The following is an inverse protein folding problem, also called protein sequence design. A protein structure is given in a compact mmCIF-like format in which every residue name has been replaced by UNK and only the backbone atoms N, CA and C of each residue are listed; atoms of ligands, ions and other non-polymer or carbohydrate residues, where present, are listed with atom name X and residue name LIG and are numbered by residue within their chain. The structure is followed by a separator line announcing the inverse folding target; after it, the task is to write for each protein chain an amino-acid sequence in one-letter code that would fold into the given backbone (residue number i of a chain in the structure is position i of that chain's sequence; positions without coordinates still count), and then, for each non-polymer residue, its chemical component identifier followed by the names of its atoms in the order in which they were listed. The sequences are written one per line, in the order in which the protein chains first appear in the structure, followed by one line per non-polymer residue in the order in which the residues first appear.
data_IF_715080796225
#
_entry.id   IF_715080796225
#
_cell.length_a   1.000
_cell.length_b   1.000
_cell.length_c   1.000
_cell.angle_alpha   90.00
_cell.angle_beta   90.00
_cell.angle_gamma   90.00
#
_symmetry.space_group_name_H-M   'P 1'
#
loop_
_entity.id
_entity.type
_entity.pdbx_description
1 polymer ?
#
# COMPACT_ATOMS: atom_id res chain seq x y z
N UNK A 1 14.91 -9.33 -29.85
CA UNK A 1 15.86 -8.92 -28.29
C UNK A 1 15.50 -7.62 -28.20
N UNK A 2 15.38 -7.29 -27.35
CA UNK A 2 15.33 -5.54 -26.84
C UNK A 2 16.43 -4.98 -26.43
N UNK A 3 16.69 -3.88 -27.35
CA UNK A 3 17.22 -2.96 -27.64
C UNK A 3 17.77 -2.38 -25.69
N UNK A 4 18.87 -1.39 -25.96
CA UNK A 4 19.53 -0.30 -25.30
C UNK A 4 18.22 0.69 -25.07
N UNK A 5 18.40 1.22 -25.95
CA UNK A 5 17.35 2.60 -26.38
C UNK A 5 15.76 1.94 -26.25
N UNK A 6 15.52 0.81 -26.37
CA UNK A 6 13.59 0.31 -26.42
C UNK A 6 13.69 0.42 -24.47
N UNK A 7 14.95 0.12 -23.66
CA UNK A 7 14.93 0.08 -22.73
C UNK A 7 14.46 1.21 -21.61
N UNK A 8 15.72 2.08 -22.36
CA UNK A 8 15.96 3.59 -21.79
C UNK A 8 14.36 4.37 -22.31
N UNK A 9 13.93 4.32 -23.26
CA UNK A 9 12.59 4.78 -23.52
C UNK A 9 11.44 4.43 -22.84
N UNK A 10 11.55 2.74 -22.75
CA UNK A 10 10.45 2.56 -21.91
C UNK A 10 10.67 3.21 -20.59
N UNK A 11 11.97 2.98 -19.86
CA UNK A 11 12.30 4.01 -18.22
C UNK A 11 11.67 5.24 -18.07
N UNK A 12 11.64 5.96 -19.26
CA UNK A 12 11.41 7.23 -19.46
C UNK A 12 9.95 7.71 -19.34
N UNK A 13 9.76 7.08 -20.33
CA UNK A 13 7.86 6.74 -20.67
C UNK A 13 7.11 6.24 -18.97
N UNK A 14 7.61 5.30 -18.59
CA UNK A 14 6.97 5.02 -17.12
C UNK A 14 7.44 6.15 -15.84
N UNK A 15 8.19 6.75 -15.57
CA UNK A 15 8.55 7.89 -14.93
C UNK A 15 7.75 9.48 -15.44
N UNK A 16 7.45 9.40 -16.78
CA UNK A 16 6.83 10.80 -17.21
C UNK A 16 5.13 9.90 -16.77
N UNK A 17 5.25 8.84 -17.14
CA UNK A 17 3.60 8.48 -16.57
C UNK A 17 3.05 8.68 -14.97
N UNK A 18 3.77 8.07 -14.19
CA UNK A 18 4.09 8.12 -12.59
C UNK A 18 3.96 9.07 -12.53
N UNK A 19 4.76 10.59 -12.81
CA UNK A 19 4.97 11.89 -12.98
C UNK A 19 3.57 12.39 -12.41
N UNK A 20 2.60 12.28 -13.87
CA UNK A 20 1.12 13.01 -14.13
C UNK A 20 0.08 12.46 -13.41
N UNK A 21 0.49 11.42 -12.45
CA UNK A 21 -0.26 11.01 -11.46
C UNK A 21 -0.13 11.80 -9.93
N UNK A 22 0.66 12.40 -10.09
CA UNK A 22 1.40 13.09 -8.80
C UNK A 22 0.24 14.29 -8.80
N UNK A 23 -0.63 14.82 -7.65
CA UNK A 23 -0.74 15.64 -7.29
C UNK A 23 -0.58 15.96 -5.95
N UNK A 24 -0.38 17.64 -6.08
CA UNK A 24 -0.33 18.25 -4.69
C UNK A 24 -2.13 18.53 -4.39
N UNK A 25 -2.34 18.39 -2.65
CA UNK A 25 -3.68 18.18 -2.13
C UNK A 25 -3.47 18.85 -1.00
N UNK A 26 -4.71 19.31 -0.34
CA UNK A 26 -4.32 19.60 1.01
C UNK A 26 -3.99 18.53 2.62
N UNK A 27 -4.14 17.76 1.69
CA UNK A 27 -3.37 16.15 2.62
C UNK A 27 -2.17 15.66 2.13
N UNK A 28 -1.42 16.80 1.62
CA UNK A 28 0.27 16.50 1.15
C UNK A 28 0.37 16.41 -0.77
N UNK A 29 1.07 15.58 -0.70
CA UNK A 29 0.83 14.75 -2.23
C UNK A 29 0.76 13.21 -2.31
N UNK A 30 -0.10 13.10 -3.29
CA UNK A 30 -0.65 11.98 -3.77
C UNK A 30 -0.31 11.25 -5.16
N UNK A 31 -0.85 10.33 -5.31
CA UNK A 31 -0.57 9.65 -6.53
C UNK A 31 -2.04 9.39 -6.49
N UNK A 32 -2.53 9.68 -7.85
CA UNK A 32 -4.08 9.32 -8.56
C UNK A 32 -3.95 7.89 -8.96
N UNK A 33 -5.22 7.14 -8.88
CA UNK A 33 -5.38 6.23 -9.73
C UNK A 33 -6.27 7.13 -11.78
N UNK A 34 -6.36 7.73 -11.53
CA UNK A 34 -7.27 8.19 -12.64
C UNK A 34 -6.70 9.99 -13.18
N UNK A 35 -6.23 9.81 -14.42
CA UNK A 35 -6.50 11.72 -14.59
C UNK A 35 -7.66 12.32 -14.52
N UNK A 36 -8.65 12.42 -15.48
CA UNK A 36 -9.93 12.60 -15.37
C UNK A 36 -10.62 11.93 -13.71
N UNK A 37 -11.39 12.89 -13.16
CA UNK A 37 -12.38 12.59 -12.13
C UNK A 37 -13.30 11.74 -12.82
N UNK A 38 -13.41 10.52 -11.56
CA UNK A 38 -14.40 9.19 -11.86
C UNK A 38 -15.12 9.22 -10.59
N UNK A 39 -16.35 8.85 -10.42
CA UNK A 39 -17.40 9.13 -9.82
C UNK A 39 -16.85 7.90 -8.31
N UNK A 40 -16.41 6.63 -8.64
CA UNK A 40 -16.20 5.29 -8.01
C UNK A 40 -15.10 5.51 -7.13
N UNK A 41 -14.12 6.64 -7.47
CA UNK A 41 -12.93 6.72 -6.84
C UNK A 41 -12.82 7.43 -5.83
N UNK A 42 -12.26 6.95 -4.65
CA UNK A 42 -11.91 7.81 -3.26
C UNK A 42 -11.30 9.70 -3.11
N UNK A 43 -11.26 10.02 -2.27
CA UNK A 43 -10.49 11.34 -2.37
C UNK A 43 -9.93 11.61 -3.80
N UNK A 44 -9.82 12.98 -3.93
CA UNK A 44 -8.72 13.54 -4.94
C UNK A 44 -8.42 11.98 -6.42
N UNK A 45 -9.38 11.37 -6.81
CA UNK A 45 -9.38 10.23 -7.41
C UNK A 45 -8.71 8.98 -7.14
N UNK A 46 -8.19 8.95 -5.77
CA UNK A 46 -7.57 7.94 -5.18
C UNK A 46 -8.17 6.95 -4.87
N UNK A 47 -7.25 5.12 -5.20
CA UNK A 47 -7.95 4.34 -4.77
C UNK A 47 -6.83 3.23 -4.30
N UNK A 48 -7.43 2.73 -3.25
CA UNK A 48 -6.44 1.80 -2.79
C UNK A 48 -5.91 0.42 -2.87
N UNK A 49 -6.46 0.01 -4.37
CA UNK A 49 -6.27 -0.90 -5.13
C UNK A 49 -4.56 -1.13 -5.75
N UNK A 50 -4.23 0.70 -6.33
CA UNK A 50 -2.88 0.69 -7.21
C UNK A 50 -2.06 1.32 -5.79
N UNK A 51 -2.62 1.92 -4.37
CA UNK A 51 -1.16 2.97 -3.64
C UNK A 51 0.00 1.49 -3.21
N UNK A 52 -0.39 0.60 -3.33
CA UNK A 52 1.19 -0.49 -3.06
C UNK A 52 1.67 -0.47 -3.87
N UNK A 53 1.22 -0.61 -5.67
CA UNK A 53 2.12 -0.30 -6.66
C UNK A 53 2.92 0.89 -6.80
N UNK A 54 1.95 2.06 -6.35
CA UNK A 54 2.61 3.62 -6.33
C UNK A 54 3.69 3.62 -5.69
N UNK A 55 3.88 3.13 -4.25
CA UNK A 55 4.94 2.83 -3.51
C UNK A 55 6.03 2.10 -3.76
N UNK A 56 6.01 1.11 -4.08
CA UNK A 56 6.59 0.51 -4.87
C UNK A 56 7.50 0.96 -5.66
N UNK A 57 6.66 1.76 -6.73
CA UNK A 57 7.50 2.19 -7.79
C UNK A 57 8.01 3.26 -7.38
N UNK A 58 7.18 4.43 -6.66
CA UNK A 58 7.87 5.14 -6.26
C UNK A 58 9.03 5.45 -5.05
N UNK A 59 9.34 4.04 -4.66
CA UNK A 59 10.61 4.46 -3.71
C UNK A 59 12.17 4.43 -4.24
N UNK A 60 11.63 4.31 -5.69
CA UNK A 60 12.89 4.34 -6.33
C UNK A 60 13.30 6.12 -7.24
N UNK A 61 12.50 6.44 -6.39
CA UNK A 61 12.43 8.62 -6.89
C UNK A 61 13.34 9.07 -5.90
N UNK A 62 13.95 10.03 -6.72
CA UNK A 62 15.29 11.19 -6.30
C UNK A 62 14.09 12.09 -5.19
N UNK A 63 13.29 11.43 -3.83
CA UNK A 63 12.34 12.26 -3.14
C UNK A 63 13.15 13.25 -1.99
N UNK A 64 13.91 14.20 -2.47
CA UNK A 64 14.10 15.35 -1.34
C UNK A 64 13.49 15.96 -0.70
N UNK A 65 11.61 15.64 -1.07
CA UNK A 65 11.25 16.75 -0.20
C UNK A 65 9.87 15.71 0.58
N UNK A 66 10.25 14.43 0.35
CA UNK A 66 9.38 13.28 0.76
C UNK A 66 7.76 13.24 0.61
N UNK A 67 7.38 13.50 -0.70
CA UNK A 67 6.66 13.20 -1.20
C UNK A 67 5.88 11.39 -1.02
N UNK A 68 6.60 10.93 -1.09
CA UNK A 68 6.28 9.56 -0.99
C UNK A 68 6.05 9.07 0.67
N UNK A 69 6.40 10.01 1.61
CA UNK A 69 6.26 9.61 2.61
C UNK A 69 4.46 10.55 3.17
N UNK A 70 4.67 11.48 2.17
CA UNK A 70 2.83 12.32 2.54
C UNK A 70 2.01 11.20 1.78
N UNK A 71 2.26 10.80 1.09
CA UNK A 71 1.63 9.67 0.37
C UNK A 71 1.10 8.40 1.24
N UNK A 72 2.14 8.26 2.03
CA UNK A 72 2.03 7.09 2.79
C UNK A 72 1.26 7.63 3.96
N UNK A 73 1.24 8.06 4.56
CA UNK A 73 0.40 9.34 5.61
C UNK A 73 -0.68 9.69 5.47
N UNK A 74 -0.92 9.90 3.86
CA UNK A 74 -2.44 9.92 3.37
C UNK A 74 -3.19 8.58 3.75
N UNK A 75 -3.04 7.17 3.36
CA UNK A 75 -3.46 5.90 3.73
C UNK A 75 -3.14 6.13 5.43
N UNK A 76 -2.11 6.30 5.83
CA UNK A 76 -2.18 5.60 7.37
C UNK A 76 -3.37 6.32 8.13
N UNK A 77 -3.39 8.02 7.26
CA UNK A 77 -4.31 9.03 8.24
C UNK A 77 -5.67 8.73 7.78
N UNK A 78 -5.79 7.30 7.32
CA UNK A 78 -7.53 7.57 6.90
C UNK A 78 -8.56 8.86 5.72
N UNK A 79 -7.01 9.36 4.91
CA UNK A 79 -7.53 10.52 4.01
C UNK A 79 -8.32 9.52 3.00
N UNK A 80 -8.05 8.64 2.73
CA UNK A 80 -8.68 7.34 1.51
C UNK A 80 -9.35 6.40 1.85
N UNK A 81 -10.11 5.53 1.68
CA UNK A 81 -10.75 4.42 1.53
C UNK A 81 -9.41 3.33 1.37
N UNK A 82 -8.92 3.02 2.82
CA UNK A 82 -7.61 2.30 2.96
C UNK A 82 -8.73 1.05 3.16
N UNK A 83 -9.62 0.63 3.04
CA UNK A 83 -10.01 -0.85 3.67
C UNK A 83 -10.98 -1.03 2.31
N UNK A 84 -11.25 -0.45 0.98
CA UNK A 84 -11.92 -0.84 -0.02
C UNK A 84 -12.03 -1.73 -0.95
N UNK A 85 -10.29 -2.21 -1.15
CA UNK A 85 -9.93 -3.23 -1.74
C UNK A 85 -8.62 -3.67 -1.36
N UNK A 86 -8.65 -4.97 -1.46
CA UNK A 86 -7.33 -6.21 -0.77
C UNK A 86 -6.00 -4.92 -0.81
N UNK A 87 -5.53 -4.57 -0.07
CA UNK A 87 -3.80 -4.26 0.10
C UNK A 87 -3.23 -4.30 1.10
N UNK A 88 -1.67 -4.44 0.81
CA UNK A 88 -0.44 -4.92 0.90
C UNK A 88 0.31 -4.04 1.61
N UNK A 89 -0.14 -2.84 2.59
CA UNK A 89 0.55 -1.41 2.20
C UNK A 89 1.37 -1.56 3.54
N UNK A 90 1.29 -2.89 4.89
CA UNK A 90 2.89 -2.90 5.57
C UNK A 90 3.93 -2.87 4.97
N UNK A 91 3.51 -3.94 4.09
CA UNK A 91 4.70 -4.89 3.18
C UNK A 91 5.45 -3.85 2.53
N UNK A 92 4.79 -3.35 1.67
CA UNK A 92 5.08 -2.04 0.84
C UNK A 92 6.42 -0.77 1.48
N UNK A 93 5.22 -0.66 2.75
CA UNK A 93 6.34 1.01 3.57
C UNK A 93 7.53 0.02 4.01
N UNK A 94 7.51 -1.00 4.92
CA UNK A 94 8.51 -1.58 4.78
C UNK A 94 9.49 -2.03 3.94
N UNK A 95 9.44 -2.32 2.36
CA UNK A 95 9.99 -2.07 1.47
C UNK A 95 10.60 -0.34 1.59
N UNK A 96 9.41 -0.16 1.45
CA UNK A 96 9.90 1.86 1.21
C UNK A 96 11.19 1.85 2.08
N UNK A 97 10.58 1.84 3.21
CA UNK A 97 12.30 2.23 4.50
C UNK A 97 12.90 1.04 3.92
N UNK A 98 13.48 0.20 3.97
CA UNK A 98 14.22 -0.73 4.28
C UNK A 98 15.39 -0.53 2.66
N UNK A 99 14.90 0.39 1.73
CA UNK A 99 15.65 0.53 0.88
C UNK A 99 16.41 2.48 1.34
N UNK A 100 15.45 2.92 1.83
CA UNK A 100 16.02 4.30 2.50
C UNK A 100 16.78 4.13 3.40
N UNK A 101 17.05 2.82 3.82
CA UNK A 101 17.90 2.89 5.39
C UNK A 101 16.68 3.88 6.52
N UNK A 102 15.13 4.06 6.27
CA UNK A 102 14.71 4.90 7.05
C UNK A 102 13.99 4.10 8.54
N UNK A 103 14.21 3.54 9.32
CA UNK A 103 14.27 2.76 10.38
C UNK A 103 13.12 4.27 11.17
N UNK A 104 13.53 5.27 11.45
CA UNK A 104 12.62 6.60 11.91
C UNK A 104 11.20 7.02 11.15
N UNK A 105 10.99 6.46 10.05
CA UNK A 105 10.00 6.74 9.50
C UNK A 105 9.05 5.63 9.70
N UNK A 106 10.28 4.05 9.45
CA UNK A 106 9.43 2.77 9.78
C UNK A 106 8.31 2.78 11.16
N UNK A 107 9.38 3.45 12.02
CA UNK A 107 8.93 3.50 13.44
C UNK A 107 7.38 4.22 13.47
N UNK A 108 7.57 5.87 12.81
CA UNK A 108 6.60 6.66 12.94
C UNK A 108 5.27 5.95 12.27
N UNK A 109 5.08 4.88 10.88
CA UNK A 109 4.45 4.51 10.63
C UNK A 109 3.45 3.40 11.38
N UNK A 110 4.32 2.76 12.06
CA UNK A 110 3.81 1.19 13.10
C UNK A 110 2.74 1.45 13.37
N UNK A 111 2.13 2.65 14.12
CA UNK A 111 0.89 2.48 14.82
C UNK A 111 -0.46 2.32 13.97
N UNK A 112 0.23 3.30 12.43
CA UNK A 112 -1.04 3.67 11.65
C UNK A 112 -1.45 2.46 10.94
N UNK A 113 -0.02 1.33 10.46
CA UNK A 113 -0.41 0.19 10.11
C UNK A 113 -0.95 -0.79 10.97
N UNK A 114 -0.43 -0.77 12.66
CA UNK A 114 -1.25 -1.75 13.20
C UNK A 114 -2.53 -1.41 13.18
N UNK A 115 -2.83 -0.25 13.37
CA UNK A 115 -4.52 0.34 12.97
C UNK A 115 -5.33 -0.05 12.06
N UNK A 116 -4.29 -0.47 11.00
CA UNK A 116 -4.91 -0.27 9.78
C UNK A 116 -5.31 -2.23 9.38
N UNK A 117 -4.59 -2.86 10.25
CA UNK A 117 -4.86 -4.40 10.08
C UNK A 117 -5.48 -5.25 11.35
N UNK A 118 -6.45 -4.43 12.50
CA UNK A 118 -7.24 -4.57 13.17
C UNK A 118 -8.36 -3.71 12.74
N UNK A 119 -8.44 -3.31 11.97
CA UNK A 119 -9.92 -2.81 10.93
C UNK A 119 -9.76 -3.56 9.98
N UNK A 120 -9.10 -4.44 9.42
CA UNK A 120 -8.64 -5.41 8.85
C UNK A 120 -9.65 -6.83 9.31
N UNK A 121 -9.18 -7.21 10.32
CA UNK A 121 -9.91 -8.17 11.21
C UNK A 121 -10.99 -7.78 12.03
N UNK A 122 -11.41 -6.75 12.09
CA UNK A 122 -12.91 -6.00 12.60
C UNK A 122 -13.78 -6.44 11.32
N UNK A 123 -13.59 -6.15 9.98
CA UNK A 123 -14.19 -6.08 9.08
C UNK A 123 -14.04 -7.02 8.25
N UNK A 124 -13.36 -8.31 8.18
CA UNK A 124 -12.94 -9.45 7.61
C UNK A 124 -12.56 -10.80 8.05
N UNK A 125 -12.12 -10.81 9.39
CA UNK A 125 -11.58 -11.91 9.79
C UNK A 125 -12.79 -12.76 10.50
N UNK A 126 -13.27 -14.05 9.68
CA UNK A 126 -13.84 -14.92 10.04
C UNK A 126 -13.23 -16.49 11.51
N UNK A 127 -14.10 -16.87 11.89
CA UNK A 127 -13.92 -17.82 12.56
C UNK A 127 -12.79 -18.91 12.78
N UNK A 128 -12.92 -19.37 11.19
CA UNK A 128 -11.66 -20.10 10.60
C UNK A 128 -10.30 -19.60 10.73
N UNK A 129 -10.24 -18.27 11.18
CA UNK A 129 -8.75 -17.58 11.44
C UNK A 129 -8.21 -17.30 9.46
N UNK A 130 -9.07 -16.82 8.96
CA UNK A 130 -9.30 -16.05 7.07
C UNK A 130 -9.79 -15.42 7.32
N UNK A 131 -9.62 -14.36 6.27
CA UNK A 131 -10.46 -13.13 5.91
C UNK A 131 -10.94 -13.55 4.54
N UNK A 132 -12.40 -12.92 5.12
CA UNK A 132 -13.36 -12.49 3.62
C UNK A 132 -13.24 -11.42 2.85
N UNK A 133 -13.25 -11.61 1.81
CA UNK A 133 -13.23 -10.55 0.43
C UNK A 133 -14.51 -10.73 0.22
N UNK A 134 -15.35 -9.78 -0.24
CA UNK A 134 -16.14 -9.28 -1.06
C UNK A 134 -16.04 -9.37 -2.55
N UNK A 135 -16.80 -9.54 -3.02
CA UNK A 135 -16.46 -9.72 -4.84
C UNK A 135 -15.86 -8.39 -5.95
N UNK A 136 -15.12 -8.92 -6.50
CA UNK A 136 -13.91 -7.82 -7.02
C UNK A 136 -13.61 -6.84 -6.35
N UNK A 137 -13.17 -7.46 -5.16
CA UNK A 137 -12.45 -6.24 -3.76
C UNK A 137 -11.05 -6.29 -3.84
N UNK A 138 -10.68 -7.87 -4.39
CA UNK A 138 -8.98 -7.88 -5.43
C UNK A 138 -8.14 -7.93 -6.24
N UNK A 139 -9.32 -6.58 -6.96
CA UNK A 139 -8.67 -6.27 -8.14
C UNK A 139 -8.63 -7.44 -9.43
N UNK A 140 -9.47 -8.18 -8.80
CA UNK A 140 -9.46 -9.40 -10.13
C UNK A 140 -10.73 -9.32 -10.94
N UNK A 141 -11.30 -8.47 -11.37
CA UNK A 141 -12.38 -8.67 -12.26
C UNK A 141 -12.75 -9.48 -13.26
N UNK A 142 -13.49 -10.14 -13.52
CA UNK A 142 -13.88 -10.87 -13.79
C UNK A 142 -13.23 -12.13 -14.33
N UNK A 143 -12.12 -12.69 -13.66
CA UNK A 143 -11.20 -13.45 -13.29
C UNK A 143 -11.53 -14.44 -12.08
N UNK A 144 -12.21 -14.06 -11.17
CA UNK A 144 -12.35 -15.20 -10.20
C UNK A 144 -13.66 -14.30 -9.67
N UNK A 145 -14.79 -14.98 -10.01
CA UNK A 145 -16.37 -14.56 -9.35
C UNK A 145 -16.43 -14.88 -8.10
N UNK A 146 -17.22 -13.84 -7.39
CA UNK A 146 -17.86 -14.78 -6.33
C UNK A 146 -17.29 -13.84 -4.97
N UNK A 147 -17.96 -13.83 -3.65
CA UNK A 147 -17.11 -13.45 -2.55
C UNK A 147 -16.56 -14.43 -1.71
N UNK A 148 -15.02 -14.20 -0.89
CA UNK A 148 -14.93 -15.36 -0.22
C UNK A 148 -13.54 -15.49 0.89
N UNK A 149 -13.28 -16.52 0.92
CA UNK A 149 -12.24 -16.25 1.57
C UNK A 149 -10.95 -16.45 0.37
N UNK A 150 -10.73 -15.27 -0.02
CA UNK A 150 -10.36 -15.40 -1.59
C UNK A 150 -8.51 -15.44 -0.94
N UNK A 151 -7.45 -16.01 -1.89
CA UNK A 151 -6.51 -16.04 -1.43
C UNK A 151 -5.69 -14.40 -1.89
N UNK A 152 -5.93 -13.99 -2.06
CA UNK A 152 -4.95 -12.85 -2.24
C UNK A 152 -5.36 -11.75 -1.20
N UNK A 153 -6.53 -11.66 -0.49
CA UNK A 153 -6.60 -10.40 0.26
C UNK A 153 -5.94 -11.29 1.83
N UNK A 154 -6.03 -12.63 2.38
CA UNK A 154 -5.20 -13.65 2.81
C UNK A 154 -3.65 -13.44 2.75
N UNK A 155 -3.18 -13.76 1.49
CA UNK A 155 -1.20 -13.40 1.28
C UNK A 155 -1.41 -12.22 1.68
N UNK A 156 -1.77 -10.87 1.23
CA UNK A 156 -1.62 -9.88 1.62
C UNK A 156 -1.29 -9.31 2.74
N UNK A 157 -2.26 -9.94 4.04
CA UNK A 157 -2.66 -9.46 5.12
C UNK A 157 -1.84 -10.66 5.87
N UNK A 158 -1.34 -11.13 5.48
CA UNK A 158 -0.28 -12.53 6.25
C UNK A 158 1.13 -11.42 5.86
N UNK A 159 1.89 -11.20 4.41
CA UNK A 159 2.57 -10.58 4.36
C UNK A 159 2.78 -8.96 5.02
N UNK A 160 1.55 -8.84 5.45
CA UNK A 160 1.65 -7.46 6.78
C UNK A 160 2.00 -7.75 7.69
N UNK A 161 1.30 -8.38 8.58
CA UNK A 161 1.51 -8.79 9.53
C UNK A 161 3.09 -9.10 10.01
N UNK A 162 3.65 -10.28 9.03
CA UNK A 162 5.26 -10.10 9.18
C UNK A 162 5.90 -8.80 8.65
N UNK A 163 5.64 -7.96 8.16
CA UNK A 163 5.96 -6.53 7.81
C UNK A 163 6.03 -5.82 8.88
N UNK A 164 4.50 -5.60 9.92
CA UNK A 164 4.86 -4.95 11.64
C UNK A 164 5.60 -5.45 11.81
N UNK A 165 5.73 -7.01 12.23
CA UNK A 165 6.39 -7.80 12.87
C UNK A 165 7.97 -7.47 13.03
N UNK A 166 8.62 -7.64 12.14
CA UNK A 166 9.96 -7.23 11.55
C UNK A 166 10.07 -5.34 11.78
N UNK A 167 9.59 -4.81 11.53
CA UNK A 167 9.25 -3.29 11.71
C UNK A 167 9.47 -3.10 12.81
N UNK A 168 8.77 -3.55 14.16
CA UNK A 168 8.01 -3.47 15.56
C UNK A 168 9.33 -4.10 15.76
N UNK A 169 9.99 -5.03 15.60
CA UNK A 169 11.73 -5.58 16.08
C UNK A 169 12.54 -4.79 16.17
N UNK A 170 12.81 -4.05 15.25
CA UNK A 170 13.84 -2.95 14.45
C UNK A 170 13.81 -1.80 15.30
N UNK A 171 12.41 -1.34 15.64
CA UNK A 171 11.48 0.06 16.59
C UNK A 171 11.98 -0.44 17.82
N UNK A 172 12.50 -1.68 18.38
CA UNK A 172 12.45 -2.09 20.05
C UNK A 172 11.04 -2.35 20.35
N UNK A 173 9.95 -2.55 19.90
CA UNK A 173 9.14 -3.04 20.24
C UNK A 173 8.42 -4.82 20.02
N UNK A 174 9.39 -5.30 20.92
CA UNK A 174 9.39 -6.66 21.54
C UNK A 174 7.90 -7.05 21.32
N UNK A 175 7.22 -6.49 22.26
CA UNK A 175 5.97 -7.36 22.01
C UNK A 175 5.04 -7.93 20.90
N UNK A 176 4.88 -6.13 20.64
CA UNK A 176 4.24 -6.08 19.20
C UNK A 176 4.78 -6.65 18.15
N UNK A 177 6.00 -7.07 18.21
CA UNK A 177 6.53 -8.31 16.94
C UNK A 177 6.16 -9.29 17.43
N UNK A 178 6.24 -9.76 18.60
CA UNK A 178 5.60 -11.40 18.51
C UNK A 178 4.22 -11.54 18.65
N UNK A 179 3.46 -10.89 19.02
CA UNK A 179 1.71 -10.50 18.49
C UNK A 179 1.74 -10.58 16.96
N UNK A 180 2.44 -10.50 15.93
CA UNK A 180 2.25 -10.25 15.02
C UNK A 180 3.01 -11.46 13.90
N UNK A 181 3.80 -11.86 14.67
CA UNK A 181 4.71 -13.70 14.38
C UNK A 181 3.47 -14.82 14.40
N UNK A 182 2.67 -14.40 15.46
CA UNK A 182 1.77 -16.18 16.00
C UNK A 182 0.79 -15.92 14.48
#
# INVERSE_FOLDING_TARGET
MLTLAALEETYYFRWWTFRKHWKETPEGHIVTEFLPEVYWAGPYNSINCACCHHVREGRWLADPSGWMKEYIRFWLNRKGDALSYSTWLASVVEDYCRLREDDAFAAECLDGLVSLYHSWEEKALQPCGLFWSDDDRDGMEFSISGPGLRPTLNAYLYGDAMAISRMAERAGRKQLSVAFRQ
#
